data_IF_041829033922
#
_entry.id   IF_041829033922
#
_cell.length_a   1.000
_cell.length_b   1.000
_cell.length_c   1.000
_cell.angle_alpha   90.00
_cell.angle_beta   90.00
_cell.angle_gamma   90.00
#
_symmetry.space_group_name_H-M   'P 1'
#
loop_
_entity.id
_entity.type
_entity.pdbx_description
1 polymer ?
#
# COMPACT_ATOMS: atom_id res chain seq x y z
N UNK A 1 -22.99 14.30 20.77
CA UNK A 1 -22.72 14.14 19.51
C UNK A 1 -21.40 13.56 19.77
N UNK A 2 -21.17 12.17 19.13
CA UNK A 2 -20.34 11.39 18.80
C UNK A 2 -19.11 12.54 18.11
N UNK A 3 -18.14 12.99 18.20
CA UNK A 3 -17.10 13.57 17.65
C UNK A 3 -16.28 11.98 17.53
N UNK A 4 -16.90 11.21 16.52
CA UNK A 4 -15.64 10.52 15.62
C UNK A 4 -14.78 11.15 15.53
N UNK A 5 -13.28 11.56 16.25
CA UNK A 5 -12.25 12.15 15.56
C UNK A 5 -11.93 11.04 14.68
N UNK A 6 -11.98 11.65 12.86
CA UNK A 6 -11.70 10.94 11.80
C UNK A 6 -10.12 10.89 12.15
N UNK A 7 -9.91 9.10 12.34
CA UNK A 7 -8.68 8.80 12.67
C UNK A 7 -7.95 9.16 11.14
N UNK A 8 -6.64 9.63 10.62
CA UNK A 8 -6.24 9.97 9.67
C UNK A 8 -5.66 8.51 9.16
N UNK A 9 -6.09 7.78 7.82
CA UNK A 9 -5.01 7.16 7.22
C UNK A 9 -3.69 7.03 7.34
N UNK A 10 -2.92 6.39 7.59
CA UNK A 10 -1.36 6.65 7.65
C UNK A 10 -0.66 5.52 6.26
N UNK A 11 0.49 6.02 5.52
CA UNK A 11 0.79 5.30 4.48
C UNK A 11 2.50 5.56 4.79
N UNK A 12 3.24 4.43 5.03
CA UNK A 12 4.67 4.43 5.49
C UNK A 12 5.24 4.29 3.51
N UNK A 13 5.72 5.18 2.88
CA UNK A 13 6.25 5.51 1.52
C UNK A 13 7.90 5.76 1.42
N UNK A 14 8.36 5.10 0.54
CA UNK A 14 10.06 5.39 0.55
C UNK A 14 10.95 4.25 -0.36
N UNK A 15 11.97 4.68 -0.81
CA UNK A 15 12.63 3.31 -1.49
C UNK A 15 12.43 1.77 -1.01
N UNK A 16 12.74 0.26 -2.23
CA UNK A 16 13.22 -0.51 -1.30
C UNK A 16 13.78 -0.68 -0.52
N UNK A 17 13.86 -1.62 0.45
CA UNK A 17 14.83 -2.32 1.49
C UNK A 17 15.40 -1.13 2.47
N UNK A 18 14.18 -0.04 2.52
CA UNK A 18 15.05 0.30 3.51
C UNK A 18 14.03 0.79 5.24
N UNK A 19 13.57 -0.60 5.06
CA UNK A 19 13.23 -0.92 7.05
C UNK A 19 11.59 -0.56 6.98
N UNK A 20 11.07 -0.19 5.99
CA UNK A 20 9.51 0.19 6.05
C UNK A 20 8.99 -0.82 6.82
N UNK A 21 8.71 -1.85 6.28
CA UNK A 21 8.09 -3.43 6.92
C UNK A 21 8.65 -3.19 8.52
N UNK A 22 9.45 -3.59 8.86
CA UNK A 22 10.31 -3.21 10.25
C UNK A 22 9.27 -1.90 11.08
N UNK A 23 9.24 -0.63 10.28
CA UNK A 23 8.36 0.25 11.04
C UNK A 23 7.03 -0.13 11.36
N UNK A 24 6.13 -0.27 9.75
CA UNK A 24 5.10 -0.65 10.13
C UNK A 24 4.59 -1.85 10.96
N UNK A 25 5.38 -2.96 11.40
CA UNK A 25 5.20 -4.17 12.08
C UNK A 25 5.75 -3.27 13.68
N UNK A 26 6.60 -2.61 13.58
CA UNK A 26 7.12 -2.16 15.02
C UNK A 26 5.75 -1.04 15.45
N UNK A 27 5.04 -0.37 14.57
CA UNK A 27 4.30 0.83 14.82
C UNK A 27 2.68 0.06 15.06
N UNK A 28 2.42 -0.99 14.48
CA UNK A 28 1.26 -2.23 14.84
C UNK A 28 1.47 -2.74 16.69
N UNK A 29 2.23 -3.09 17.31
CA UNK A 29 2.77 -3.19 18.43
C UNK A 29 2.70 -2.48 19.22
N UNK A 30 3.12 -1.15 18.93
CA UNK A 30 3.24 -0.40 19.71
C UNK A 30 2.11 0.20 19.88
N UNK A 31 0.77 0.47 19.09
CA UNK A 31 -0.24 1.21 19.21
C UNK A 31 -1.10 0.25 19.52
N UNK A 32 -0.93 -1.26 19.76
CA UNK A 32 -2.09 -2.43 20.45
C UNK A 32 -1.99 -1.77 21.72
N UNK A 33 -0.41 -1.08 22.36
CA UNK A 33 -0.15 -1.40 23.28
C UNK A 33 -0.62 0.57 24.07
N UNK A 34 -0.31 1.08 23.09
CA UNK A 34 -1.23 2.60 23.38
C UNK A 34 -2.47 3.11 23.06
N UNK A 35 -3.47 2.65 21.97
CA UNK A 35 -4.48 2.48 21.94
C UNK A 35 -5.48 2.08 23.17
N UNK A 36 -4.74 1.09 24.04
CA UNK A 36 -6.11 0.11 25.01
C UNK A 36 -7.14 1.08 25.93
N UNK A 37 -6.82 2.02 26.22
CA UNK A 37 -7.42 2.70 27.61
C UNK A 37 -7.90 3.99 26.30
N UNK A 38 -7.78 4.45 25.28
CA UNK A 38 -8.26 5.23 24.18
C UNK A 38 -9.67 4.91 23.95
N UNK A 39 -10.23 5.90 23.22
CA UNK A 39 -11.79 5.17 22.18
C UNK A 39 -11.27 5.03 20.80
N UNK A 40 -10.36 5.46 20.83
CA UNK A 40 -9.34 4.58 18.82
C UNK A 40 -9.44 3.79 19.04
N UNK A 41 -10.43 3.12 18.08
CA UNK A 41 -10.30 1.35 17.16
C UNK A 41 -8.70 1.72 16.64
N UNK A 42 -7.85 0.12 16.93
CA UNK A 42 -6.71 -0.77 16.28
C UNK A 42 -6.63 -0.43 15.15
N UNK A 43 -5.43 0.19 14.40
CA UNK A 43 -5.29 0.19 12.60
C UNK A 43 -5.60 -1.23 12.53
N UNK A 44 -6.00 -1.27 10.65
CA UNK A 44 -6.03 -2.39 10.17
C UNK A 44 -4.26 -1.69 9.73
N UNK A 45 -3.51 -3.28 9.62
CA UNK A 45 -2.62 -2.94 8.47
C UNK A 45 -2.65 -4.16 7.69
N UNK A 46 -1.97 -2.86 6.50
CA UNK A 46 -2.45 -3.12 5.35
C UNK A 46 -0.54 -3.53 4.58
N UNK A 47 -0.04 -4.67 4.56
CA UNK A 47 1.01 -5.06 4.12
C UNK A 47 1.06 -4.84 2.64
N UNK A 48 2.51 -4.76 2.13
CA UNK A 48 2.91 -4.28 0.86
C UNK A 48 2.44 -5.38 -0.12
N UNK A 49 1.07 -4.76 -0.77
CA UNK A 49 0.80 -5.08 -1.54
C UNK A 49 1.17 -6.08 -2.81
N UNK A 50 1.96 -5.15 -3.34
CA UNK A 50 2.76 -5.57 -4.75
C UNK A 50 3.66 -6.85 -4.30
N UNK A 51 4.09 -6.75 -3.45
CA UNK A 51 5.11 -8.66 -3.19
C UNK A 51 4.46 -9.56 -3.09
N UNK A 52 3.22 -9.86 -2.55
CA UNK A 52 2.26 -10.33 -2.88
C UNK A 52 1.78 -10.92 -4.32
N UNK A 53 1.78 -10.19 -5.17
CA UNK A 53 1.44 -9.80 -6.67
C UNK A 53 2.63 -10.91 -7.63
N UNK A 54 3.80 -9.93 -6.82
CA UNK A 54 5.00 -10.68 -7.52
C UNK A 54 5.27 -12.40 -7.75
N UNK A 55 4.86 -12.10 -6.59
CA UNK A 55 4.77 -14.16 -6.38
C UNK A 55 3.85 -14.87 -7.04
N UNK A 56 2.33 -14.37 -6.78
CA UNK A 56 1.69 -15.13 -7.63
C UNK A 56 1.79 -14.88 -9.05
N UNK A 57 1.84 -13.74 -9.87
CA UNK A 57 2.08 -13.90 -10.83
C UNK A 57 3.32 -13.82 -11.42
N UNK A 58 4.05 -14.46 -10.67
CA UNK A 58 5.75 -14.95 -11.34
C UNK A 58 6.46 -13.83 -11.61
N UNK A 59 6.04 -12.48 -11.56
CA UNK A 59 6.90 -11.34 -11.57
C UNK A 59 8.29 -11.35 -11.20
N UNK A 60 9.34 -11.11 -12.38
CA UNK A 60 10.72 -11.09 -11.98
C UNK A 60 11.41 -9.27 -12.00
N UNK A 61 12.05 -8.61 -11.07
CA UNK A 61 12.62 -7.42 -11.10
C UNK A 61 12.74 -7.14 -12.70
N UNK A 62 13.77 -8.19 -13.23
CA UNK A 62 13.89 -8.11 -14.76
C UNK A 62 12.67 -7.87 -15.73
N UNK A 63 11.42 -8.21 -15.09
CA UNK A 63 10.30 -8.38 -16.19
C UNK A 63 9.84 -7.18 -15.79
N UNK A 64 10.00 -6.14 -15.24
CA UNK A 64 9.56 -4.94 -14.46
C UNK A 64 10.48 -3.93 -15.41
N UNK A 65 11.79 -4.06 -15.74
CA UNK A 65 12.50 -3.23 -16.16
C UNK A 65 13.02 -2.99 -17.31
N UNK A 66 12.80 -4.82 -17.90
CA UNK A 66 13.26 -5.07 -19.27
C UNK A 66 11.82 -4.98 -20.59
N UNK A 67 10.84 -4.96 -19.77
CA UNK A 67 9.32 -4.99 -20.57
C UNK A 67 8.31 -4.06 -20.09
N UNK A 68 7.90 -3.11 -21.07
CA UNK A 68 7.23 -1.68 -20.50
C UNK A 68 5.97 -2.40 -20.51
N UNK A 69 5.48 -3.34 -20.90
CA UNK A 69 3.83 -3.63 -21.15
C UNK A 69 3.73 -4.43 -19.97
N UNK A 70 4.65 -5.52 -19.35
CA UNK A 70 4.46 -6.29 -18.24
C UNK A 70 4.81 -5.64 -16.91
N UNK A 71 5.59 -4.66 -17.03
CA UNK A 71 5.52 -3.02 -15.89
C UNK A 71 4.02 -2.38 -16.06
N UNK A 72 3.64 -2.09 -17.05
CA UNK A 72 2.29 -1.96 -17.04
C UNK A 72 0.99 -2.18 -16.55
N UNK A 73 1.59 -3.67 -16.60
CA UNK A 73 0.32 -4.63 -16.32
C UNK A 73 0.29 -4.83 -14.76
N UNK A 74 1.83 -5.23 -14.38
CA UNK A 74 1.88 -5.09 -13.16
C UNK A 74 1.57 -4.12 -12.44
N UNK A 75 1.48 -2.76 -12.81
CA UNK A 75 1.58 -1.83 -11.96
C UNK A 75 -0.23 -1.56 -11.34
N UNK A 76 -1.00 -1.71 -12.77
CA UNK A 76 -2.53 -1.67 -13.24
C UNK A 76 -2.96 -2.50 -11.93
N UNK A 77 -2.40 -3.82 -11.79
CA UNK A 77 -3.04 -4.96 -10.79
C UNK A 77 -2.27 -4.73 -9.10
N UNK A 78 -1.16 -4.60 -9.44
CA UNK A 78 -1.22 -3.30 -7.85
C UNK A 78 -1.85 -2.64 -7.52
N UNK A 79 -1.99 -1.24 -8.39
CA UNK A 79 -2.99 -0.23 -8.28
C UNK A 79 -4.19 -0.91 -7.62
N UNK A 80 -5.02 -1.96 -7.88
CA UNK A 80 -6.61 -1.98 -8.28
C UNK A 80 -6.46 -3.16 -6.85
N UNK A 81 -5.65 -3.81 -6.65
CA UNK A 81 -5.36 -4.44 -5.57
C UNK A 81 -5.27 -3.81 -4.00
N UNK A 82 -4.34 -2.72 -4.38
CA UNK A 82 -4.30 -1.86 -3.19
C UNK A 82 -5.51 -0.88 -2.99
N UNK A 83 -5.91 -0.35 -3.93
CA UNK A 83 -7.72 0.07 -3.79
C UNK A 83 -8.47 -0.81 -2.97
N UNK A 84 -8.36 -2.11 -3.36
CA UNK A 84 -9.39 -3.14 -2.71
C UNK A 84 -8.73 -3.86 -1.51
N UNK A 85 -7.38 -3.57 -0.98
CA UNK A 85 -6.82 -3.42 -0.11
C UNK A 85 -7.54 -2.56 1.39
N UNK A 86 -7.54 -1.15 0.74
CA UNK A 86 -7.75 0.30 1.71
C UNK A 86 -9.65 -0.17 1.74
N UNK A 87 -10.21 -0.50 0.95
CA UNK A 87 -11.63 -0.91 0.93
C UNK A 87 -11.91 -1.70 2.03
N UNK A 88 -11.28 -3.17 2.24
CA UNK A 88 -11.45 -4.13 2.85
C UNK A 88 -10.87 -4.14 4.49
N UNK A 89 -9.83 -2.97 4.21
CA UNK A 89 -9.49 -2.34 6.06
C UNK A 89 -10.75 -1.34 6.69
N UNK A 90 -11.00 -1.00 5.77
CA UNK A 90 -12.59 0.37 6.01
C UNK A 90 -13.40 -0.50 6.49
N UNK A 91 -13.74 -1.97 6.16
CA UNK A 91 -14.99 -2.44 6.52
C UNK A 91 -14.76 -3.04 8.23
N UNK A 92 -13.57 -3.27 8.16
CA UNK A 92 -13.06 -3.61 9.66
C UNK A 92 -12.57 -2.82 11.30
N UNK A 93 -11.97 -1.86 10.66
CA UNK A 93 -11.68 -1.10 11.66
C UNK A 93 -12.05 0.57 10.76
N UNK A 94 -12.23 1.77 11.61
CA UNK A 94 -12.03 3.74 11.37
C UNK A 94 -10.99 3.51 10.66
N UNK A 95 -9.32 3.17 10.81
CA UNK A 95 -8.47 3.59 10.11
C UNK A 95 -7.41 2.27 9.84
N UNK A 96 -6.36 2.60 8.83
CA UNK A 96 -5.23 1.91 8.26
C UNK A 96 -4.39 2.06 8.97
N UNK A 97 -3.02 1.40 8.65
CA UNK A 97 -1.97 1.71 8.07
C UNK A 97 -1.30 0.79 7.22
N UNK A 98 -0.97 1.77 5.83
CA UNK A 98 -0.08 0.85 4.82
C UNK A 98 0.98 1.30 4.82
N UNK A 99 1.90 0.12 4.40
CA UNK A 99 3.12 -0.42 3.94
C UNK A 99 3.11 0.06 2.08
N UNK A 100 3.54 1.39 2.13
CA UNK A 100 2.89 1.57 0.51
C UNK A 100 1.60 1.91 0.33
N UNK A 101 1.46 2.61 -1.04
CA UNK A 101 -0.11 3.41 -1.25
C UNK A 101 -0.10 3.15 -2.77
N UNK A 102 -1.71 3.49 -3.46
CA UNK A 102 -1.54 3.65 -4.65
C UNK A 102 -0.85 4.59 -5.57
N UNK A 103 0.06 5.47 -4.84
CA UNK A 103 1.21 6.10 -5.34
C UNK A 103 2.12 5.12 -5.95
N UNK A 104 2.65 4.43 -5.36
CA UNK A 104 3.81 3.40 -5.63
C UNK A 104 4.01 3.19 -7.12
N UNK A 105 2.25 2.44 -7.63
CA UNK A 105 2.42 2.27 -8.45
C UNK A 105 2.10 3.25 -10.14
N UNK A 106 1.75 4.17 -9.75
CA UNK A 106 2.50 5.85 -10.34
C UNK A 106 3.54 6.26 -10.74
N UNK A 107 4.40 5.99 -9.68
CA UNK A 107 5.61 6.42 -9.91
C UNK A 107 6.31 5.18 -10.43
N UNK A 108 6.45 3.80 -10.32
CA UNK A 108 6.57 2.84 -11.25
C UNK A 108 6.59 2.98 -12.80
N UNK A 109 5.01 2.97 -12.73
CA UNK A 109 4.67 3.36 -14.65
C UNK A 109 5.29 4.38 -15.03
N UNK A 110 5.20 5.57 -14.74
CA UNK A 110 6.18 6.61 -15.05
C UNK A 110 7.48 6.45 -15.32
N UNK A 111 8.32 5.66 -14.42
CA UNK A 111 9.44 5.48 -14.66
C UNK A 111 10.13 4.26 -15.57
N UNK A 112 9.31 3.20 -15.58
CA UNK A 112 9.92 2.17 -16.50
C UNK A 112 8.78 1.48 -17.49
N UNK A 113 7.34 2.44 -17.37
CA UNK A 113 6.77 1.72 -19.19
C UNK A 113 6.60 2.96 -19.62
N UNK A 114 6.03 4.01 -19.33
CA UNK A 114 6.17 5.54 -20.44
C UNK A 114 5.49 6.67 -19.52
N UNK A 115 5.95 7.54 -19.98
CA UNK A 115 5.29 9.24 -19.13
C UNK A 115 3.98 9.16 -18.74
N UNK A 116 3.25 8.75 -20.45
CA UNK A 116 2.41 9.02 -20.40
C UNK A 116 1.38 8.05 -20.37
N UNK A 117 1.78 6.92 -19.52
CA UNK A 117 0.77 5.56 -19.36
C UNK A 117 0.27 5.95 -18.01
N UNK A 118 0.23 6.68 -17.51
CA UNK A 118 -0.07 7.01 -16.28
C UNK A 118 -1.59 7.53 -16.25
N UNK A 119 -1.97 8.42 -17.31
CA UNK A 119 -3.29 8.46 -17.61
C UNK A 119 -4.24 7.36 -18.24
N UNK A 120 -3.50 6.49 -18.19
CA UNK A 120 -4.65 5.13 -18.52
C UNK A 120 -4.84 4.27 -17.28
N UNK A 121 -4.08 4.64 -16.07
CA UNK A 121 -4.53 3.75 -15.04
C UNK A 121 -5.14 4.94 -13.59
N UNK A 122 -5.71 5.85 -14.06
CA UNK A 122 -6.98 6.80 -13.42
C UNK A 122 -8.22 6.64 -13.77
#
# INVERSE_FOLDING_TARGET
MNLHSDVPNIYIIGPQSTGKTTLVNKLQVDLEHWLVDTSIDKPQIIPEVARSLLVKHKYSAEDIQASKTRCFELQQLILEAQAEAEKEALKTSSWFISDRSGFDPLVYTKGYAAPNAIAQLQ
#
